data_IF_699554923477
#
_entry.id   IF_699554923477
#
_cell.length_a   1.000
_cell.length_b   1.000
_cell.length_c   1.000
_cell.angle_alpha   90.00
_cell.angle_beta   90.00
_cell.angle_gamma   90.00
#
_symmetry.space_group_name_H-M   'P 1'
#
loop_
_entity.id
_entity.type
_entity.pdbx_description
1 polymer ?
#
# COMPACT_ATOMS: atom_id res chain seq x y z
N UNK A 1 7.04 5.53 -9.01
CA UNK A 1 7.41 4.48 -8.51
C UNK A 1 7.15 5.75 -6.93
N UNK A 2 6.64 5.39 -5.70
CA UNK A 2 6.35 6.09 -4.26
C UNK A 2 7.42 6.55 -4.24
N UNK A 3 7.99 8.05 -3.76
CA UNK A 3 8.99 8.26 -3.59
C UNK A 3 8.57 9.76 -2.07
N UNK A 4 10.09 9.80 -1.81
CA UNK A 4 9.90 10.87 -0.13
C UNK A 4 9.20 12.65 -0.14
N UNK A 5 9.70 12.70 -1.74
CA UNK A 5 8.78 13.82 -1.95
C UNK A 5 7.36 13.97 -2.03
N UNK A 6 6.87 12.83 -2.31
CA UNK A 6 5.29 12.44 -2.20
C UNK A 6 5.04 12.18 -0.53
N UNK A 7 5.32 11.91 0.19
CA UNK A 7 5.40 11.28 1.58
C UNK A 7 5.47 12.82 2.12
N UNK A 8 6.33 13.97 2.10
CA UNK A 8 6.67 15.01 2.75
C UNK A 8 5.27 16.01 2.36
N UNK A 9 4.37 15.65 0.82
CA UNK A 9 3.14 16.46 0.52
C UNK A 9 2.00 16.00 1.57
N UNK A 10 2.21 14.73 2.03
CA UNK A 10 0.64 13.56 2.63
C UNK A 10 1.34 14.44 3.84
N UNK A 11 2.36 13.88 4.18
CA UNK A 11 2.33 13.93 6.09
C UNK A 11 1.82 15.12 6.73
N UNK A 12 1.75 16.12 6.23
CA UNK A 12 0.66 17.15 7.49
C UNK A 12 -0.59 17.10 7.25
N UNK A 13 -1.41 15.35 6.16
CA UNK A 13 -2.78 15.11 6.19
C UNK A 13 -3.24 14.43 7.45
N UNK A 14 -3.05 14.28 8.38
CA UNK A 14 -3.38 13.24 9.81
C UNK A 14 -3.15 11.92 9.31
N UNK A 15 -2.58 11.05 8.54
CA UNK A 15 -2.58 9.70 8.44
C UNK A 15 -1.86 9.10 9.30
N UNK A 16 -2.06 7.67 9.56
CA UNK A 16 -1.75 7.25 10.91
C UNK A 16 0.16 6.77 10.06
N UNK A 17 0.24 6.31 8.82
CA UNK A 17 1.46 5.92 8.38
C UNK A 17 1.04 6.35 7.10
N UNK A 18 2.89 6.89 6.44
CA UNK A 18 2.99 7.11 5.05
C UNK A 18 4.01 6.24 4.56
N UNK A 19 4.04 5.48 3.37
CA UNK A 19 5.25 4.40 3.40
C UNK A 19 6.32 5.23 1.95
N UNK A 20 7.26 5.31 2.11
CA UNK A 20 7.92 5.74 0.71
C UNK A 20 8.57 3.94 0.21
N UNK A 21 7.77 4.10 -0.88
CA UNK A 21 8.62 2.19 -1.05
C UNK A 21 9.97 2.15 -2.04
N UNK A 22 10.25 3.35 -2.38
CA UNK A 22 11.53 3.41 -2.92
C UNK A 22 12.98 3.31 -1.61
N UNK A 23 12.29 3.86 -0.38
CA UNK A 23 13.37 3.51 0.64
C UNK A 23 13.04 2.93 1.51
N UNK A 24 11.52 2.37 2.36
CA UNK A 24 10.83 1.39 3.20
C UNK A 24 10.29 0.81 3.02
N UNK A 25 10.73 -0.38 3.94
CA UNK A 25 9.84 -1.54 3.70
C UNK A 25 8.13 -1.88 4.11
N UNK A 26 7.60 -2.36 3.18
CA UNK A 26 5.99 -1.69 3.04
C UNK A 26 5.91 -2.94 4.40
N UNK A 27 5.90 -3.90 4.21
CA UNK A 27 5.51 -5.42 5.28
C UNK A 27 5.67 -4.91 6.74
N UNK A 28 7.07 -4.25 6.96
CA UNK A 28 7.33 -4.15 8.09
C UNK A 28 6.84 -3.20 9.10
N UNK A 29 6.48 -1.98 7.88
CA UNK A 29 5.65 -0.85 8.39
C UNK A 29 4.37 -1.05 8.93
N UNK A 30 3.73 -1.93 7.84
CA UNK A 30 2.33 -2.10 8.17
C UNK A 30 2.25 -3.25 9.71
N UNK A 31 2.56 -3.87 9.75
CA UNK A 31 2.59 -5.18 11.02
C UNK A 31 3.50 -3.92 12.04
N UNK A 32 4.24 -3.54 11.86
CA UNK A 32 4.51 -2.50 13.29
C UNK A 32 3.32 -1.34 13.50
N UNK A 33 2.80 -0.97 12.56
CA UNK A 33 1.59 -0.59 12.79
C UNK A 33 0.84 -1.46 13.71
N UNK A 34 0.05 -2.45 13.11
CA UNK A 34 -0.95 -3.42 12.96
C UNK A 34 -0.74 -4.36 14.21
N UNK A 35 0.37 -4.24 14.86
CA UNK A 35 0.71 -5.18 15.87
C UNK A 35 1.14 -6.72 15.22
N UNK A 36 1.85 -6.94 14.05
CA UNK A 36 1.61 -8.33 13.16
C UNK A 36 0.64 -8.74 12.61
N UNK A 37 -0.30 -8.10 12.33
CA UNK A 37 -1.73 -8.32 11.65
C UNK A 37 -1.50 -7.63 10.03
N UNK A 38 -2.33 -8.40 8.54
CA UNK A 38 -2.32 -7.76 7.47
C UNK A 38 -3.10 -6.59 7.77
N UNK A 39 -3.49 -6.57 6.45
CA UNK A 39 -4.95 -5.11 6.34
C UNK A 39 -6.00 -5.48 6.01
N UNK A 40 -7.54 -5.02 6.10
CA UNK A 40 -8.58 -5.75 6.12
C UNK A 40 -9.19 -5.07 4.65
N UNK A 41 -8.77 -4.18 4.14
CA UNK A 41 -8.63 -3.47 2.94
C UNK A 41 -7.62 -2.74 2.05
N UNK A 42 -7.26 -3.01 0.85
CA UNK A 42 -6.14 -1.99 0.05
C UNK A 42 -7.13 -1.86 -0.92
N UNK A 43 -6.74 -0.42 -1.38
CA UNK A 43 -7.07 0.40 -2.33
C UNK A 43 -6.04 0.53 -3.11
N UNK A 44 -6.00 -0.17 -4.42
CA UNK A 44 -4.44 -0.40 -5.21
C UNK A 44 -4.68 0.59 -6.30
N UNK A 45 -4.11 1.80 -6.69
CA UNK A 45 -4.25 2.58 -7.84
C UNK A 45 -2.90 2.70 -8.75
N UNK A 46 -2.06 1.76 -8.80
CA UNK A 46 -1.00 1.97 -9.47
C UNK A 46 -0.86 0.94 -10.44
N UNK A 47 -1.24 -0.45 -9.96
CA UNK A 47 -1.52 -1.85 -10.82
C UNK A 47 -0.41 -2.59 -10.48
N UNK A 48 0.00 -3.59 -11.76
CA UNK A 48 0.93 -4.70 -12.08
C UNK A 48 2.55 -4.87 -10.75
N UNK A 49 2.95 -3.44 -10.80
CA UNK A 49 3.60 -3.50 -10.47
C UNK A 49 3.86 -3.48 -8.69
N UNK A 50 3.24 -3.48 -8.02
CA UNK A 50 2.40 -3.09 -6.82
C UNK A 50 1.85 -4.01 -6.23
N UNK A 51 0.84 -4.95 -6.87
CA UNK A 51 -0.27 -5.57 -6.69
C UNK A 51 -0.05 -6.59 -6.03
N UNK A 52 1.42 -7.50 -6.41
CA UNK A 52 1.35 -8.97 -5.35
C UNK A 52 1.98 -8.53 -4.10
N UNK A 53 2.77 -7.22 -4.23
CA UNK A 53 3.44 -7.01 -2.77
C UNK A 53 1.82 -6.64 -1.95
N UNK A 54 1.04 -5.85 -2.17
CA UNK A 54 -0.11 -5.36 -1.58
C UNK A 54 -1.14 -6.26 -0.98
N UNK A 55 -1.29 -7.48 -2.23
CA UNK A 55 -2.38 -8.52 -2.11
C UNK A 55 -1.96 -8.92 -1.16
N UNK A 56 -0.52 -9.52 -0.95
CA UNK A 56 0.17 -10.65 0.28
C UNK A 56 0.14 -9.95 1.46
N UNK A 57 -0.23 -8.85 1.66
CA UNK A 57 -0.38 -7.73 3.16
C UNK A 57 -1.82 -7.66 3.36
N UNK A 58 -2.98 -8.43 2.83
CA UNK A 58 -4.44 -8.64 2.80
C UNK A 58 -4.54 -9.77 3.62
N UNK A 59 -5.56 -9.67 4.71
CA UNK A 59 -6.21 -10.81 5.90
C UNK A 59 -6.66 -11.51 4.77
N UNK A 60 -7.08 -12.55 5.30
CA UNK A 60 -7.69 -13.85 4.49
C UNK A 60 -9.04 -13.26 4.40
N UNK A 61 -10.05 -13.66 3.72
CA UNK A 61 -11.36 -12.69 3.13
C UNK A 61 -11.27 -11.38 3.37
N UNK A 62 -9.56 -10.25 3.06
CA UNK A 62 -10.23 -9.15 3.31
C UNK A 62 -10.23 -8.39 1.44
N UNK A 63 -10.54 -7.20 1.88
CA UNK A 63 -11.14 -6.56 0.12
C UNK A 63 -9.74 -6.05 -0.51
N UNK A 64 -9.67 -6.35 -1.79
CA UNK A 64 -8.66 -5.62 -2.96
C UNK A 64 -9.32 -5.04 -3.52
N UNK A 65 -9.46 -3.57 -3.64
CA UNK A 65 -9.94 -2.94 -4.60
C UNK A 65 -8.67 -1.87 -5.74
N UNK A 66 -9.30 -2.27 -7.07
CA UNK A 66 -8.74 -1.56 -7.96
C UNK A 66 -9.60 -0.16 -8.33
N UNK A 67 -8.49 0.84 -8.46
CA UNK A 67 -8.74 1.96 -9.03
C UNK A 67 -8.65 2.46 -9.91
N UNK A 68 -7.57 1.52 -11.08
CA UNK A 68 -7.80 1.48 -12.48
C UNK A 68 -8.47 0.92 -13.17
N UNK A 69 -8.52 1.96 -14.60
CA UNK A 69 -9.17 1.58 -15.82
C UNK A 69 -8.53 0.67 -16.83
N UNK A 70 -7.32 0.82 -16.49
CA UNK A 70 -6.44 -0.04 -17.51
C UNK A 70 -5.68 -0.95 -16.96
N UNK A 71 -5.95 -1.96 -16.19
CA UNK A 71 -5.76 -3.23 -15.22
C UNK A 71 -6.10 -4.25 -15.46
N UNK A 72 -5.98 -4.83 -17.01
CA UNK A 72 -5.71 -5.90 -17.36
C UNK A 72 -5.94 -6.44 -19.28
N UNK A 73 -4.46 -5.52 -19.35
CA UNK A 73 -3.20 -6.11 -20.44
C UNK A 73 -1.81 -6.35 -20.29
N UNK A 74 -2.38 -7.69 -19.83
CA UNK A 74 -1.26 -8.37 -20.31
C UNK A 74 -1.42 -10.21 -20.68
#
# INVERSE_FOLDING_TARGET
MGSEAKKAIVEPHGLDLVVALDKEDLAEKIHALTNGQDVDAVFEGVGKATFVKSAALTKSCGTKQFVDADAQKS
#
